data_IF_774306271225
#
_entry.id   IF_774306271225
#
_cell.length_a   1.000
_cell.length_b   1.000
_cell.length_c   1.000
_cell.angle_alpha   90.00
_cell.angle_beta   90.00
_cell.angle_gamma   90.00
#
_symmetry.space_group_name_H-M   'P 1'
#
loop_
_entity.id
_entity.type
_entity.pdbx_description
1 polymer ?
#
# COMPACT_ATOMS: atom_id res chain seq x y z
N UNK A 1 31.73 -3.21 -7.02
CA UNK A 1 30.59 -3.60 -6.85
C UNK A 1 29.67 -3.22 -8.26
N UNK A 2 28.78 -4.08 -8.83
CA UNK A 2 27.94 -3.79 -10.65
C UNK A 2 27.30 -3.44 -10.25
N UNK A 3 26.75 -2.23 -10.62
CA UNK A 3 25.72 -0.80 -10.50
C UNK A 3 24.90 -1.53 -11.88
N UNK A 4 24.09 -2.87 -11.34
CA UNK A 4 22.61 -3.18 -12.24
C UNK A 4 21.71 -2.19 -12.09
N UNK A 5 21.70 -0.81 -12.26
CA UNK A 5 21.13 0.21 -12.09
C UNK A 5 19.15 -0.28 -13.41
N UNK A 6 18.61 -1.63 -12.08
CA UNK A 6 17.58 -2.17 -12.82
C UNK A 6 16.40 -0.68 -13.20
N UNK A 7 16.28 -0.69 -14.40
CA UNK A 7 15.57 -0.06 -15.31
C UNK A 7 14.37 0.05 -14.91
N UNK A 8 13.43 1.07 -15.04
CA UNK A 8 12.23 1.34 -13.72
C UNK A 8 11.17 0.59 -14.84
N UNK A 9 10.44 -0.20 -14.33
CA UNK A 9 8.89 -1.11 -15.08
C UNK A 9 8.23 -0.18 -14.13
N UNK A 10 6.98 0.54 -14.71
CA UNK A 10 5.93 0.65 -14.41
C UNK A 10 4.67 -0.44 -13.86
N UNK A 11 5.21 -1.76 -14.65
CA UNK A 11 4.54 -2.58 -14.35
C UNK A 11 4.33 -3.12 -12.47
N UNK A 12 5.73 -3.15 -12.11
CA UNK A 12 5.87 -3.36 -10.74
C UNK A 12 4.68 -2.60 -9.44
N UNK A 13 4.87 -0.70 -9.57
CA UNK A 13 4.04 -0.42 -8.64
C UNK A 13 2.44 -0.39 -9.29
N UNK A 14 1.76 -0.60 -10.65
CA UNK A 14 0.18 -1.02 -10.86
C UNK A 14 0.14 -2.66 -10.44
N UNK A 15 0.78 -3.58 -10.35
CA UNK A 15 0.83 -4.57 -10.18
C UNK A 15 0.13 -4.44 -8.09
N UNK A 16 1.07 -4.12 -7.82
CA UNK A 16 1.49 -3.30 -6.21
C UNK A 16 0.13 -2.95 -5.89
N UNK A 17 -0.15 -1.97 -6.60
CA UNK A 17 -1.31 -0.94 -6.73
C UNK A 17 -2.70 -2.13 -6.86
N UNK A 18 -2.64 -2.83 -7.50
CA UNK A 18 -4.06 -3.60 -7.95
C UNK A 18 -4.33 -4.10 -6.78
N UNK A 19 -3.31 -5.25 -5.55
CA UNK A 19 -2.79 -5.70 -4.51
C UNK A 19 -3.45 -4.94 -3.85
N UNK A 20 -3.09 -3.88 -3.31
CA UNK A 20 -3.07 -2.94 -2.35
C UNK A 20 -4.80 -2.30 -2.18
N UNK A 21 -5.29 -2.66 -3.59
CA UNK A 21 -6.96 -1.53 -3.49
C UNK A 21 -7.58 -3.08 -3.30
N UNK A 22 -7.48 -4.12 -3.48
CA UNK A 22 -8.23 -5.54 -2.90
C UNK A 22 -7.87 -6.03 -1.21
N UNK A 23 -6.80 -5.79 -0.76
CA UNK A 23 -6.38 -5.52 0.58
C UNK A 23 -7.69 -4.22 1.65
N UNK A 24 -7.35 -3.08 0.54
CA UNK A 24 -7.70 -2.23 1.13
C UNK A 24 -9.07 -2.03 1.05
N UNK A 25 -9.94 -2.72 0.03
CA UNK A 25 -11.29 -2.95 0.58
C UNK A 25 -12.17 -3.85 1.03
N UNK A 26 -11.37 -4.35 1.53
CA UNK A 26 -11.72 -5.68 2.67
C UNK A 26 -11.42 -4.86 4.22
N UNK A 27 -10.02 -3.96 4.36
CA UNK A 27 -10.01 -3.13 5.11
C UNK A 27 -11.30 -2.62 5.85
N UNK A 28 -11.84 -1.75 4.50
CA UNK A 28 -12.71 -0.70 4.09
C UNK A 28 -14.32 -1.30 5.12
N UNK A 29 -14.60 -2.23 4.23
CA UNK A 29 -15.30 -3.40 4.42
C UNK A 29 -15.45 -3.69 6.31
N UNK A 30 -14.35 -4.13 6.80
CA UNK A 30 -14.37 -4.40 7.69
C UNK A 30 -14.48 -3.04 9.08
N UNK A 31 -14.13 -1.86 8.84
CA UNK A 31 -14.47 -0.54 9.25
C UNK A 31 -15.58 -0.25 8.94
N UNK A 32 -16.29 -0.58 7.75
CA UNK A 32 -18.15 0.06 8.20
C UNK A 32 -18.87 -0.44 8.50
N UNK A 33 -18.23 -2.44 8.15
CA UNK A 33 -19.70 -3.31 8.86
C UNK A 33 -18.47 -4.30 9.98
N UNK A 34 -18.60 -4.72 11.25
CA UNK A 34 -17.37 -5.50 11.52
C UNK A 34 -18.16 -6.36 11.72
N UNK A 35 -19.47 -6.84 11.59
CA UNK A 35 -20.08 -8.00 11.54
C UNK A 35 -19.64 -9.22 10.54
N UNK A 36 -19.84 -10.53 11.00
CA UNK A 36 -19.17 -11.92 10.60
C UNK A 36 -20.05 -11.42 9.13
N UNK A 37 -18.98 -11.73 8.09
CA UNK A 37 -18.07 -12.57 7.94
C UNK A 37 -16.63 -11.60 7.85
N UNK A 38 -15.64 -11.41 8.34
CA UNK A 38 -14.33 -10.84 8.28
C UNK A 38 -13.69 -11.16 7.50
N UNK A 39 -13.84 -10.62 5.87
CA UNK A 39 -12.96 -11.40 5.04
C UNK A 39 -11.55 -10.81 5.02
N UNK A 40 -10.91 -9.58 5.77
CA UNK A 40 -10.00 -9.41 5.10
C UNK A 40 -8.80 -9.95 6.43
N UNK A 41 -9.23 -10.74 7.27
CA UNK A 41 -8.34 -11.40 8.44
C UNK A 41 -6.95 -10.58 8.82
N UNK A 42 -6.13 -11.38 9.00
CA UNK A 42 -4.29 -10.51 8.70
C UNK A 42 -3.46 -10.24 8.00
N UNK A 43 -4.39 -10.41 6.43
CA UNK A 43 -3.77 -10.34 5.06
C UNK A 43 -4.01 -8.72 4.76
N UNK A 44 -5.12 -8.07 5.43
CA UNK A 44 -5.38 -6.71 5.36
C UNK A 44 -4.55 -5.77 5.69
N UNK A 45 -3.47 -6.30 6.61
CA UNK A 45 -2.87 -5.42 7.65
C UNK A 45 -1.27 -5.54 6.59
N UNK A 46 -1.23 -6.24 5.30
CA UNK A 46 -0.14 -6.29 4.24
C UNK A 46 -0.33 -4.92 3.31
N UNK A 47 -1.34 -4.20 3.56
CA UNK A 47 -1.54 -3.06 3.09
C UNK A 47 -0.62 -2.19 2.77
N UNK A 48 0.02 -1.43 4.18
CA UNK A 48 1.41 -1.02 4.13
C UNK A 48 2.41 -1.31 3.94
N UNK A 49 2.94 -2.57 3.79
CA UNK A 49 3.93 -3.53 3.49
C UNK A 49 3.60 -3.50 2.03
N UNK A 50 3.05 -3.85 1.51
CA UNK A 50 3.36 -3.53 0.15
C UNK A 50 2.88 -1.96 -0.72
N UNK A 51 2.34 -1.01 0.05
CA UNK A 51 2.79 0.15 -0.47
C UNK A 51 3.72 0.41 -0.21
N UNK A 52 4.67 0.17 1.18
CA UNK A 52 6.48 0.82 1.47
C UNK A 52 7.05 0.19 0.10
N UNK A 53 6.96 -1.31 -0.19
CA UNK A 53 7.31 -1.89 -1.27
C UNK A 53 7.41 -1.36 -2.53
N UNK A 54 6.11 -0.98 -3.21
CA UNK A 54 5.92 0.09 -4.10
C UNK A 54 6.71 1.48 -4.26
N UNK A 55 6.29 1.69 -2.87
CA UNK A 55 7.34 3.12 -2.64
C UNK A 55 8.74 3.46 -3.15
N UNK A 56 9.47 2.06 -2.20
CA UNK A 56 10.68 2.11 -2.17
C UNK A 56 10.97 1.59 -3.59
N UNK A 57 10.16 0.69 -4.38
CA UNK A 57 11.06 0.75 -5.52
C UNK A 57 10.86 1.85 -6.57
N UNK A 58 9.67 2.58 -6.63
CA UNK A 58 9.50 3.75 -7.25
C UNK A 58 10.41 4.79 -7.15
N UNK A 59 10.89 5.10 -5.96
CA UNK A 59 11.77 6.17 -5.44
C UNK A 59 13.71 5.57 -5.34
N UNK A 60 13.92 4.18 -5.50
CA UNK A 60 15.19 3.67 -5.60
C UNK A 60 15.44 3.46 -6.96
N UNK A 61 14.90 3.18 -8.08
CA UNK A 61 15.14 2.86 -9.56
C UNK A 61 15.48 3.97 -10.17
N UNK A 62 16.05 3.52 -11.07
CA UNK A 62 16.50 4.89 -11.91
C UNK A 62 15.83 4.84 -13.17
N UNK A 63 16.30 5.84 -13.67
CA UNK A 63 15.59 6.15 -15.22
C UNK A 63 14.74 6.86 -14.94
N UNK A 64 14.09 7.10 -16.46
CA UNK A 64 12.96 8.05 -16.91
C UNK A 64 11.63 7.75 -16.37
N UNK A 65 10.57 8.18 -16.05
CA UNK A 65 9.47 7.97 -15.01
C UNK A 65 8.77 8.40 -15.52
N UNK A 66 7.21 8.24 -16.00
CA UNK A 66 6.41 8.77 -16.61
C UNK A 66 5.70 9.84 -15.64
N UNK A 67 4.65 10.32 -16.49
CA UNK A 67 4.74 11.83 -15.73
C UNK A 67 3.61 11.73 -14.78
N UNK A 68 2.74 10.52 -14.30
CA UNK A 68 1.64 9.76 -13.52
C UNK A 68 2.32 9.20 -11.97
N UNK A 69 3.83 8.96 -12.60
CA UNK A 69 3.93 8.26 -11.73
C UNK A 69 4.29 9.09 -9.87
N UNK A 70 4.08 10.04 -9.72
CA UNK A 70 3.69 10.95 -8.44
C UNK A 70 2.04 10.19 -7.81
N UNK A 71 1.42 10.07 -8.69
CA UNK A 71 -0.03 9.48 -8.39
C UNK A 71 0.16 7.92 -7.26
N UNK A 72 0.72 7.39 -7.91
CA UNK A 72 1.30 6.17 -7.51
C UNK A 72 1.75 6.35 -6.23
N UNK A 73 2.78 7.45 -6.04
CA UNK A 73 2.91 7.95 -4.52
C UNK A 73 2.76 8.02 -3.60
N UNK A 74 1.49 8.90 -3.86
CA UNK A 74 0.62 9.29 -3.13
C UNK A 74 -0.40 8.46 -2.62
N UNK A 75 -0.89 7.47 -3.56
CA UNK A 75 -1.52 6.06 -3.22
C UNK A 75 -0.77 4.93 -2.47
N UNK A 76 0.60 4.81 -2.48
CA UNK A 76 0.98 4.01 -1.69
C UNK A 76 1.27 5.23 -0.15
N UNK A 77 1.41 6.47 -0.06
CA UNK A 77 1.39 7.16 1.14
C UNK A 77 -0.12 6.89 2.12
N UNK A 78 -1.26 6.94 1.16
CA UNK A 78 -2.24 6.39 1.66
C UNK A 78 -2.31 4.77 2.07
N UNK A 79 -2.06 3.88 0.97
CA UNK A 79 -1.69 2.22 1.90
C UNK A 79 -0.69 2.33 2.96
N UNK A 80 -0.17 2.83 3.29
CA UNK A 80 1.14 3.00 4.52
C UNK A 80 -0.04 3.79 5.54
N UNK A 81 -0.31 4.72 5.52
CA UNK A 81 -0.58 6.00 6.57
C UNK A 81 -1.70 5.53 7.31
N UNK A 82 -3.19 5.30 6.53
CA UNK A 82 -4.22 5.16 6.72
C UNK A 82 -4.38 4.02 7.48
N UNK A 83 -3.99 2.38 7.40
CA UNK A 83 -4.12 1.49 8.08
C UNK A 83 -3.52 1.55 9.25
N UNK A 84 -2.18 2.48 8.90
CA UNK A 84 -1.50 2.29 10.27
C UNK A 84 -2.56 3.67 11.10
N UNK A 85 -3.27 4.62 10.85
CA UNK A 85 -3.24 5.77 11.60
C UNK A 85 -5.29 5.08 12.33
N UNK A 86 -5.86 3.67 11.49
CA UNK A 86 -6.72 3.30 12.24
C UNK A 86 -6.44 2.06 12.90
N UNK A 87 -5.29 1.63 13.16
CA UNK A 87 -4.84 1.21 14.14
C UNK A 87 -4.27 1.73 15.69
N UNK A 88 -3.82 3.09 15.89
CA UNK A 88 -3.74 4.06 16.33
C UNK A 88 -5.51 4.61 17.30
N UNK A 89 -5.98 4.88 16.14
CA UNK A 89 -7.40 5.27 16.84
C UNK A 89 -7.97 4.04 17.64
N UNK A 90 -8.30 2.88 17.07
CA UNK A 90 -8.73 1.60 17.36
C UNK A 90 -7.85 1.79 18.81
N UNK A 91 -6.54 1.45 19.17
CA UNK A 91 -5.79 1.51 20.56
C UNK A 91 -6.29 2.44 21.47
N UNK A 92 -6.32 3.89 21.23
CA UNK A 92 -6.76 5.07 21.59
C UNK A 92 -7.90 5.31 22.49
N UNK A 93 -9.15 4.35 21.45
CA UNK A 93 -10.61 4.26 22.00
C UNK A 93 -10.81 3.51 22.61
N UNK A 94 -9.89 2.15 22.79
CA UNK A 94 -10.31 0.93 23.77
C UNK A 94 -9.20 1.08 25.24
N UNK A 95 -8.36 2.50 25.18
CA UNK A 95 -7.71 2.28 26.53
C UNK A 95 -8.25 3.76 27.26
#
# INVERSE_FOLDING_TARGET
MKNTTKQFHLSIPLVLLAINLVLFSFLMEELLDASPPNYGGGMQLMTPVFGLVSFLYIRKTEGPKPSGVWILQALNWLFIIFPIAVIFIFMLAFI
#
